data_IF_419825016138
#
_entry.id   IF_419825016138
#
_cell.length_a   1.000
_cell.length_b   1.000
_cell.length_c   1.000
_cell.angle_alpha   90.00
_cell.angle_beta   90.00
_cell.angle_gamma   90.00
#
_symmetry.space_group_name_H-M   'P 1'
#
loop_
_entity.id
_entity.type
_entity.pdbx_description
1 polymer ?
#
# COMPACT_ATOMS: atom_id res chain seq x y z
N UNK A 1 35.08 37.85 -42.16
CA UNK A 1 34.07 38.27 -41.70
C UNK A 1 33.81 39.68 -40.87
N UNK A 2 32.68 40.16 -41.24
CA UNK A 2 32.40 41.75 -40.57
C UNK A 2 32.26 41.17 -38.82
N UNK A 3 33.18 42.08 -38.10
CA UNK A 3 33.03 41.97 -36.32
C UNK A 3 31.61 42.34 -36.00
N UNK A 4 30.54 43.14 -36.39
CA UNK A 4 29.05 42.93 -36.48
C UNK A 4 28.24 41.81 -36.69
N UNK A 5 28.29 40.89 -37.44
CA UNK A 5 27.82 39.80 -38.08
C UNK A 5 28.66 38.68 -36.67
N UNK A 6 29.49 38.46 -35.94
CA UNK A 6 29.75 37.90 -34.73
C UNK A 6 29.10 38.78 -33.45
N UNK A 7 29.05 39.66 -33.39
CA UNK A 7 28.58 40.25 -32.19
C UNK A 7 27.00 40.13 -32.27
N UNK A 8 26.21 39.91 -33.39
CA UNK A 8 24.71 39.67 -33.58
C UNK A 8 24.57 38.46 -32.85
N UNK A 9 25.73 37.52 -33.78
CA UNK A 9 25.56 35.73 -33.35
C UNK A 9 25.39 36.07 -32.08
N UNK A 10 26.53 36.24 -31.58
CA UNK A 10 26.86 36.56 -29.78
C UNK A 10 25.90 36.90 -28.99
N UNK A 11 25.03 38.25 -29.51
CA UNK A 11 23.82 38.12 -28.76
C UNK A 11 22.71 37.55 -28.75
N UNK A 12 22.53 36.61 -29.91
CA UNK A 12 21.33 35.74 -30.08
C UNK A 12 21.63 34.76 -29.24
N UNK A 13 23.13 34.14 -28.79
CA UNK A 13 23.44 32.99 -28.41
C UNK A 13 23.56 33.14 -26.75
N UNK A 14 23.40 34.22 -26.74
CA UNK A 14 23.40 34.79 -24.85
C UNK A 14 21.91 34.77 -24.80
N UNK A 15 21.16 35.27 -25.83
CA UNK A 15 19.25 35.29 -25.34
C UNK A 15 18.91 33.66 -25.33
N UNK A 16 19.60 32.95 -26.33
CA UNK A 16 19.08 31.59 -26.24
C UNK A 16 19.57 30.88 -24.88
N UNK A 17 20.60 30.90 -24.28
CA UNK A 17 21.23 30.03 -22.99
C UNK A 17 20.42 31.45 -22.14
N UNK A 18 20.20 32.62 -21.86
CA UNK A 18 19.51 33.23 -20.79
C UNK A 18 17.78 32.26 -20.84
N UNK A 19 17.17 32.01 -22.39
CA UNK A 19 16.10 31.11 -22.16
C UNK A 19 16.12 30.20 -21.50
N UNK A 20 16.85 29.53 -21.64
CA UNK A 20 17.05 27.86 -21.72
C UNK A 20 17.70 27.96 -19.65
N UNK A 21 18.21 28.82 -19.67
CA UNK A 21 18.76 28.88 -17.98
C UNK A 21 17.53 29.26 -17.15
N UNK A 22 16.50 30.05 -17.62
CA UNK A 22 14.88 30.25 -17.45
C UNK A 22 14.29 28.93 -17.33
N UNK A 23 13.71 28.36 -18.23
CA UNK A 23 13.41 27.19 -18.76
C UNK A 23 13.95 25.85 -17.51
N UNK A 24 15.23 26.11 -17.85
CA UNK A 24 15.85 24.64 -16.67
C UNK A 24 15.57 25.31 -15.47
N UNK A 25 15.27 25.76 -14.77
CA UNK A 25 14.97 26.95 -13.34
C UNK A 25 13.25 26.23 -12.92
N UNK A 26 12.34 27.02 -14.29
CA UNK A 26 11.16 26.36 -13.67
C UNK A 26 10.76 24.98 -13.84
N UNK A 27 11.61 24.02 -15.13
CA UNK A 27 11.42 22.55 -15.15
C UNK A 27 12.34 21.94 -13.31
N UNK A 28 12.88 22.08 -13.51
CA UNK A 28 13.68 22.01 -11.82
C UNK A 28 12.44 22.23 -10.66
N UNK A 29 12.02 23.20 -10.52
CA UNK A 29 11.27 24.00 -10.01
C UNK A 29 9.62 23.16 -9.33
N UNK A 30 9.57 22.55 -10.98
CA UNK A 30 8.13 21.57 -11.15
C UNK A 30 8.24 20.22 -10.84
N UNK A 31 9.37 19.97 -11.31
CA UNK A 31 9.82 18.59 -10.57
C UNK A 31 9.90 18.18 -9.05
N UNK A 32 10.73 19.23 -8.59
CA UNK A 32 10.70 19.39 -7.15
C UNK A 32 9.18 19.01 -6.19
N UNK A 33 7.90 20.01 -6.66
CA UNK A 33 6.87 20.42 -6.22
C UNK A 33 6.31 19.08 -6.62
N UNK A 34 6.57 18.26 -7.40
CA UNK A 34 5.84 17.29 -8.34
C UNK A 34 6.39 15.96 -6.91
N UNK A 35 7.50 15.79 -6.76
CA UNK A 35 8.35 14.78 -5.99
C UNK A 35 7.91 14.81 -4.40
N UNK A 36 7.51 16.23 -3.56
CA UNK A 36 7.28 16.60 -2.39
C UNK A 36 5.80 16.31 -2.41
N UNK A 37 4.82 16.41 -3.62
CA UNK A 37 3.73 16.01 -3.86
C UNK A 37 3.53 14.44 -3.61
N UNK A 38 4.35 13.84 -4.32
CA UNK A 38 4.52 12.43 -4.03
C UNK A 38 4.61 11.96 -2.84
N UNK A 39 5.89 12.41 -2.32
CA UNK A 39 5.83 11.99 -0.71
C UNK A 39 5.13 12.26 0.12
N UNK A 40 4.07 13.30 0.20
CA UNK A 40 3.25 13.43 0.99
C UNK A 40 2.28 12.52 0.65
N UNK A 41 2.16 12.18 -0.56
CA UNK A 41 0.68 11.18 -0.64
C UNK A 41 1.24 9.50 -0.30
N UNK A 42 2.43 9.50 -0.31
CA UNK A 42 3.36 8.29 0.32
C UNK A 42 2.51 7.99 1.78
N UNK A 43 3.10 9.31 2.55
CA UNK A 43 3.31 9.51 3.91
C UNK A 43 1.60 9.17 4.47
N UNK A 44 0.96 9.90 3.50
CA UNK A 44 -0.27 9.67 4.04
C UNK A 44 -1.42 8.43 3.79
N UNK A 45 -0.90 7.77 2.50
CA UNK A 45 -1.61 6.22 2.37
C UNK A 45 -0.95 5.38 3.87
N UNK A 46 0.70 5.63 4.26
CA UNK A 46 1.20 4.89 4.76
C UNK A 46 0.68 5.22 6.21
N UNK A 47 0.04 6.42 6.70
CA UNK A 47 -0.77 6.86 7.65
C UNK A 47 -2.34 6.16 7.79
N UNK A 48 -3.04 6.31 6.96
CA UNK A 48 -3.94 6.20 6.68
C UNK A 48 -4.18 4.99 6.91
N UNK A 49 -3.06 3.88 6.45
CA UNK A 49 -2.91 2.67 6.09
C UNK A 49 -2.66 1.91 7.58
N UNK A 50 -1.75 2.55 8.46
CA UNK A 50 -1.56 1.93 9.89
C UNK A 50 -2.84 2.24 10.79
N UNK A 51 -3.49 3.42 10.75
CA UNK A 51 -5.03 3.66 11.37
C UNK A 51 -6.21 2.93 10.95
N UNK A 52 -6.45 2.79 9.73
CA UNK A 52 -6.85 1.55 9.63
C UNK A 52 -6.72 0.41 10.10
N UNK A 53 -5.21 0.16 10.05
CA UNK A 53 -4.69 -1.48 10.58
C UNK A 53 -5.00 -1.60 12.05
N UNK A 54 -4.82 -0.68 13.05
CA UNK A 54 -5.62 -0.48 14.15
C UNK A 54 -6.66 -0.71 14.24
N UNK A 55 -7.73 -0.26 13.38
CA UNK A 55 -9.44 -0.79 13.36
C UNK A 55 -9.37 -2.27 13.16
N UNK A 56 -8.85 -2.55 12.16
CA UNK A 56 -9.37 -3.75 11.93
C UNK A 56 -8.89 -4.84 12.97
N UNK A 57 -7.29 -5.17 13.27
CA UNK A 57 -6.83 -5.49 14.47
C UNK A 57 -7.90 -6.02 15.64
N UNK A 58 -8.16 -4.87 15.85
CA UNK A 58 -9.39 -4.60 17.12
C UNK A 58 -10.57 -5.39 17.07
N UNK A 59 -10.99 -5.13 15.63
CA UNK A 59 -12.01 -5.54 15.36
C UNK A 59 -12.07 -7.21 15.12
N UNK A 60 -10.66 -7.64 14.54
CA UNK A 60 -10.68 -9.02 14.80
C UNK A 60 -10.24 -9.58 16.30
N UNK A 61 -9.87 -8.86 17.06
CA UNK A 61 -9.45 -9.39 18.46
C UNK A 61 -11.01 -9.39 19.32
N UNK A 62 -12.07 -8.46 19.09
CA UNK A 62 -13.11 -8.29 19.58
C UNK A 62 -14.21 -9.36 18.60
N UNK A 63 -13.84 -10.03 17.99
CA UNK A 63 -14.56 -11.29 16.58
C UNK A 63 -15.31 -10.28 16.48
N UNK A 64 -15.48 -8.99 15.65
CA UNK A 64 -16.54 -8.37 15.21
C UNK A 64 -16.58 -8.06 13.27
N UNK A 65 -15.60 -9.28 12.66
CA UNK A 65 -15.20 -9.43 11.73
C UNK A 65 -14.55 -10.86 10.97
N UNK A 66 -15.16 -11.23 10.33
CA UNK A 66 -14.79 -12.49 9.68
C UNK A 66 -13.34 -12.54 9.79
N UNK A 67 -12.52 -13.57 10.27
CA UNK A 67 -10.95 -14.11 9.97
C UNK A 67 -10.49 -14.41 8.57
N UNK A 68 -11.70 -14.47 7.60
CA UNK A 68 -11.07 -14.42 6.39
C UNK A 68 -11.03 -12.44 6.02
N UNK A 69 -11.80 -12.04 6.08
CA UNK A 69 -11.71 -10.34 5.71
C UNK A 69 -10.96 -9.78 6.45
N UNK A 70 -10.80 -9.89 7.94
CA UNK A 70 -9.62 -9.48 8.37
C UNK A 70 -8.17 -9.44 8.08
N UNK A 71 -8.71 -10.66 7.65
CA UNK A 71 -6.94 -11.06 7.40
C UNK A 71 -6.16 -10.50 5.94
N UNK A 72 -7.25 -10.75 5.14
CA UNK A 72 -6.95 -9.92 3.88
C UNK A 72 -7.21 -8.55 3.82
N UNK A 73 -7.60 -7.62 5.24
CA UNK A 73 -7.29 -6.30 5.07
C UNK A 73 -6.17 -6.15 6.13
N UNK A 74 -5.34 -6.55 6.86
CA UNK A 74 -4.71 -6.45 7.77
C UNK A 74 -3.36 -6.82 6.39
N UNK A 75 -3.25 -7.73 5.70
CA UNK A 75 -2.22 -7.96 4.32
C UNK A 75 -2.42 -6.94 3.65
N UNK A 76 -3.16 -6.25 3.19
CA UNK A 76 -2.97 -5.37 1.99
C UNK A 76 -2.32 -3.97 2.49
N UNK A 77 -3.25 -3.34 4.00
CA UNK A 77 -2.56 -2.50 4.78
C UNK A 77 -1.33 -2.51 5.38
N UNK A 78 -0.61 -3.28 5.37
CA UNK A 78 0.65 -4.26 6.15
C UNK A 78 1.79 -3.83 5.40
N UNK A 79 0.99 -4.68 3.36
CA UNK A 79 2.36 -4.15 2.74
C UNK A 79 2.03 -2.73 2.37
N UNK A 80 1.05 -1.79 2.25
CA UNK A 80 0.89 -0.37 1.77
C UNK A 80 2.10 -0.09 2.92
N UNK A 81 1.67 0.01 4.06
CA UNK A 81 3.07 0.20 4.93
C UNK A 81 4.42 -0.18 4.49
N UNK A 82 4.81 -1.20 4.13
CA UNK A 82 5.96 -1.80 4.26
C UNK A 82 5.80 -3.18 3.50
N UNK A 83 5.96 -3.69 2.22
CA UNK A 83 5.83 -4.76 1.96
C UNK A 83 6.75 -5.73 2.54
N UNK A 84 7.96 -5.70 3.10
CA UNK A 84 8.60 -6.68 4.31
C UNK A 84 7.82 -7.26 5.35
N UNK A 85 6.70 -6.47 5.94
CA UNK A 85 6.11 -6.20 7.26
C UNK A 85 5.19 -7.36 6.81
N UNK A 86 4.51 -7.51 5.72
CA UNK A 86 3.60 -9.04 5.60
C UNK A 86 4.30 -10.10 5.09
N UNK A 87 5.45 -10.15 4.96
CA UNK A 87 6.34 -11.56 5.03
C UNK A 87 7.37 -11.66 6.55
N UNK A 88 7.05 -11.26 7.30
CA UNK A 88 7.20 -11.18 8.90
C UNK A 88 6.85 -12.15 9.74
N UNK A 89 7.05 -13.36 10.20
CA UNK A 89 6.93 -14.20 10.54
C UNK A 89 5.78 -13.83 11.64
N UNK A 90 5.80 -13.05 12.32
CA UNK A 90 4.69 -12.72 12.92
C UNK A 90 3.11 -12.04 12.54
N UNK A 91 3.71 -11.92 11.85
CA UNK A 91 2.36 -11.22 10.62
C UNK A 91 1.29 -12.33 9.18
N UNK A 92 2.64 -12.89 9.23
CA UNK A 92 2.54 -14.27 8.22
C UNK A 92 1.05 -15.19 8.02
N UNK A 93 0.40 -15.22 9.16
CA UNK A 93 -1.04 -15.63 9.51
C UNK A 93 -2.10 -14.88 8.56
N UNK A 94 -1.80 -14.17 8.19
CA UNK A 94 -2.96 -12.82 7.34
C UNK A 94 -2.41 -13.40 5.48
N UNK A 95 -1.72 -13.75 5.39
CA UNK A 95 -1.41 -13.97 4.14
C UNK A 95 -1.05 -15.36 3.64
N UNK A 96 -0.79 -16.15 4.65
CA UNK A 96 -1.08 -17.78 4.61
C UNK A 96 -2.76 -17.69 4.21
N UNK A 97 -3.63 -17.28 5.18
CA UNK A 97 -5.41 -17.06 4.69
C UNK A 97 -5.78 -16.54 3.35
N UNK A 98 -5.02 -15.52 3.49
CA UNK A 98 -4.92 -14.96 1.96
C UNK A 98 -4.92 -15.59 0.87
N UNK A 99 -3.47 -16.76 0.62
CA UNK A 99 -3.30 -17.46 -0.31
C UNK A 99 -4.16 -18.70 -0.21
N UNK A 100 -4.63 -18.96 0.94
CA UNK A 100 -5.76 -20.36 0.83
C UNK A 100 -7.08 -19.96 0.36
N UNK A 101 -7.50 -18.46 0.31
CA UNK A 101 -8.80 -17.98 0.03
C UNK A 101 -9.15 -17.68 -1.35
N UNK A 102 -7.82 -16.84 -1.67
CA UNK A 102 -8.19 -15.98 -2.88
C UNK A 102 -8.47 -16.56 -3.79
N UNK A 103 -8.52 -18.20 -4.11
CA UNK A 103 -9.44 -18.67 -5.58
C UNK A 103 -10.70 -18.35 -5.38
N UNK A 104 -11.15 -18.53 -3.82
CA UNK A 104 -12.97 -18.36 -3.97
C UNK A 104 -13.59 -16.91 -4.21
N UNK A 105 -14.76 -17.61 -4.84
CA UNK A 105 -15.57 -16.40 -5.82
C UNK A 105 -16.18 -15.28 -5.01
N UNK A 106 -16.07 -13.97 -5.58
CA UNK A 106 -16.31 -13.41 -4.86
C UNK A 106 -17.56 -12.24 -5.51
N UNK A 107 -18.02 -11.54 -4.97
CA UNK A 107 -18.81 -10.49 -5.35
C UNK A 107 -20.06 -10.66 -6.53
N UNK A 108 -19.49 -10.44 -8.00
CA UNK A 108 -20.51 -11.02 -9.14
C UNK A 108 -19.91 -12.28 -9.74
N UNK A 109 -19.13 -12.81 -9.53
CA UNK A 109 -18.28 -13.96 -9.50
C UNK A 109 -19.06 -15.23 -9.09
N UNK A 110 -19.87 -15.08 -7.29
CA UNK A 110 -19.99 -15.59 -6.23
C UNK A 110 -21.61 -15.44 -7.02
N UNK A 111 -21.98 -14.59 -7.72
CA UNK A 111 -23.37 -14.49 -8.10
C UNK A 111 -24.03 -15.72 -9.19
N UNK A 112 -22.78 -16.20 -9.79
CA UNK A 112 -23.01 -16.92 -10.96
C UNK A 112 -22.75 -18.49 -10.58
N UNK A 113 -22.63 -18.80 -9.20
CA UNK A 113 -22.09 -20.15 -8.57
C UNK A 113 -23.57 -20.76 -8.67
N UNK A 114 -24.24 -21.91 -9.07
CA UNK A 114 -24.91 -22.44 -7.96
C UNK A 114 -24.93 -22.67 -6.79
N UNK A 115 -25.93 -23.21 -5.99
CA UNK A 115 -26.00 -23.43 -4.95
C UNK A 115 -25.21 -24.49 -4.41
N UNK A 116 -24.70 -25.75 -4.80
CA UNK A 116 -23.99 -26.80 -4.48
C UNK A 116 -22.69 -26.16 -4.50
N UNK A 117 -22.27 -24.87 -5.29
CA UNK A 117 -20.91 -24.88 -5.88
C UNK A 117 -20.59 -23.64 -4.73
N UNK A 118 -21.63 -22.82 -4.07
CA UNK A 118 -21.90 -21.94 -3.21
C UNK A 118 -21.37 -22.37 -1.75
N UNK A 119 -22.56 -23.48 -1.76
CA UNK A 119 -22.08 -24.45 -0.62
C UNK A 119 -20.32 -24.86 0.26
N UNK A 120 -20.12 -25.57 -1.44
CA UNK A 120 -18.33 -25.85 -1.12
C UNK A 120 -17.59 -25.02 -0.99
N UNK A 121 -17.64 -23.97 -1.21
CA UNK A 121 -17.09 -22.54 -1.59
C UNK A 121 -16.96 -22.12 0.14
N UNK A 122 -18.26 -21.82 0.30
CA UNK A 122 -18.71 -21.84 2.09
C UNK A 122 -18.07 -22.71 2.78
N UNK A 123 -17.96 -23.78 2.54
CA UNK A 123 -17.44 -25.03 3.40
C UNK A 123 -15.58 -24.64 3.57
N UNK A 124 -14.79 -24.58 2.70
CA UNK A 124 -13.87 -24.27 2.35
C UNK A 124 -13.36 -23.03 3.23
N UNK A 125 -13.87 -22.29 2.87
CA UNK A 125 -13.77 -20.94 3.75
C UNK A 125 -13.80 -20.98 5.20
N UNK A 126 -14.97 -21.53 5.92
CA UNK A 126 -15.30 -21.90 7.26
C UNK A 126 -14.13 -22.70 7.67
N UNK A 127 -14.04 -23.79 6.80
CA UNK A 127 -12.82 -24.64 7.51
C UNK A 127 -11.23 -24.00 7.54
N UNK A 128 -10.85 -23.31 6.39
CA UNK A 128 -9.75 -21.81 6.89
C UNK A 128 -9.81 -21.16 7.71
N UNK A 129 -11.27 -20.40 7.64
CA UNK A 129 -11.30 -19.39 9.63
C UNK A 129 -11.70 -20.33 10.93
N UNK A 130 -11.61 -21.28 11.05
CA UNK A 130 -11.69 -22.48 12.30
C UNK A 130 -10.02 -22.95 12.33
N UNK A 131 -9.31 -23.52 11.31
CA UNK A 131 -7.81 -23.76 11.34
C UNK A 131 -7.25 -22.69 11.58
N UNK A 132 -7.25 -21.27 10.94
CA UNK A 132 -6.36 -20.24 10.76
C UNK A 132 -6.96 -19.09 12.26
N UNK A 133 -8.01 -19.16 12.74
CA UNK A 133 -8.21 -18.48 14.07
C UNK A 133 -7.38 -18.15 14.62
N UNK A 134 -7.14 -19.44 15.56
CA UNK A 134 -6.01 -18.88 16.58
C UNK A 134 -4.60 -17.87 15.89
N UNK A 135 -4.32 -18.75 14.72
CA UNK A 135 -3.01 -18.11 14.12
C UNK A 135 -2.69 -16.70 13.95
N UNK A 136 -4.35 -16.17 13.36
CA UNK A 136 -4.87 -14.62 12.78
C UNK A 136 -4.93 -13.80 14.60
N UNK A 137 -5.49 -14.07 15.21
CA UNK A 137 -5.96 -13.78 16.47
C UNK A 137 -4.61 -13.23 16.98
N UNK A 138 -3.59 -14.37 17.02
CA UNK A 138 -2.16 -14.04 17.53
C UNK A 138 -1.45 -12.84 16.71
N UNK A 139 -1.63 -13.52 15.26
CA UNK A 139 -0.87 -12.05 14.38
C UNK A 139 -1.47 -10.71 14.75
N UNK A 140 -2.45 -10.48 15.21
CA UNK A 140 -3.23 -9.65 15.01
C UNK A 140 -2.96 -8.71 16.85
N UNK A 141 -2.62 -9.40 17.76
CA UNK A 141 -2.02 -9.33 18.85
C UNK A 141 -0.56 -8.29 18.76
N UNK A 142 0.12 -9.41 17.82
CA UNK A 142 1.47 -8.93 17.66
C UNK A 142 1.28 -7.63 16.84
N UNK A 143 0.60 -7.18 15.96
CA UNK A 143 0.57 -6.11 15.40
C UNK A 143 0.25 -4.94 16.11
N UNK A 144 -1.08 -5.34 16.99
CA UNK A 144 -1.22 -3.77 18.67
C UNK A 144 0.04 -4.18 18.96
N UNK A 145 0.92 -5.12 19.35
CA UNK A 145 1.77 -4.75 20.48
C UNK A 145 3.13 -3.75 19.60
N UNK A 146 3.40 -4.45 18.29
CA UNK A 146 3.99 -3.84 17.33
C UNK A 146 3.75 -2.12 17.10
N UNK A 147 2.28 -1.71 16.81
CA UNK A 147 2.08 -0.43 16.78
C UNK A 147 2.41 0.29 18.02
N UNK A 148 2.43 -0.60 19.37
CA UNK A 148 2.69 0.56 20.35
C UNK A 148 3.92 0.84 20.57
N UNK A 149 4.59 0.02 20.02
CA UNK A 149 6.16 0.59 20.00
C UNK A 149 6.63 1.78 19.28
N UNK A 150 5.81 2.14 18.40
CA UNK A 150 5.50 3.55 17.73
C UNK A 150 6.31 3.64 16.47
N UNK A 151 7.50 5.20 16.11
CA UNK A 151 7.70 5.06 14.94
C UNK A 151 9.01 4.73 14.41
N UNK A 152 9.84 4.41 16.19
CA UNK A 152 10.87 3.25 16.25
C UNK A 152 10.26 1.66 15.39
N UNK A 153 9.76 0.87 15.78
CA UNK A 153 9.30 -0.03 15.27
C UNK A 153 9.14 -0.35 13.69
N UNK A 154 9.31 1.11 12.65
CA UNK A 154 9.14 0.38 11.43
C UNK A 154 10.97 0.20 10.76
N UNK A 155 11.89 0.31 11.87
CA UNK A 155 13.04 0.51 11.02
C UNK A 155 13.54 -1.79 11.86
#
# INVERSE_FOLDING_TARGET
MSSTVALLLFVVAVLIIAGLVVYAHKLRSEVKRREAFRLEEERRAQQNSLENLDYVVSALVQEQVDITEGSWRCKVLLEIVDPSLSERPEFQAFAEVYSRTRHLKTHSARKQLTPRERMQEDKERLAVEDEMRPAVLAAAAEVIKWRAKGPSALH
#
